data_IF_550777118354
#
_entry.id   IF_550777118354
#
_cell.length_a   1.000
_cell.length_b   1.000
_cell.length_c   1.000
_cell.angle_alpha   90.00
_cell.angle_beta   90.00
_cell.angle_gamma   90.00
#
_symmetry.space_group_name_H-M   'P 1'
#
loop_
_entity.id
_entity.type
_entity.pdbx_description
1 polymer ?
#
# COMPACT_ATOMS: atom_id res chain seq x y z
N UNK A 1 -32.86 -14.66 -10.50
CA UNK A 1 -32.93 -15.03 -10.58
C UNK A 1 -31.71 -15.23 -12.09
N UNK A 2 -30.43 -16.19 -11.37
CA UNK A 2 -29.44 -16.56 -12.63
C UNK A 2 -27.59 -15.95 -11.61
N UNK A 3 -27.45 -16.25 -10.38
CA UNK A 3 -25.98 -16.29 -9.74
C UNK A 3 -25.90 -17.47 -9.32
N UNK A 4 -26.03 -18.47 -9.79
CA UNK A 4 -25.80 -19.94 -8.73
C UNK A 4 -25.89 -20.67 -9.78
N UNK A 5 -24.01 -21.11 -10.12
CA UNK A 5 -23.56 -21.78 -10.62
C UNK A 5 -21.88 -21.71 -11.17
N UNK A 6 -21.25 -21.54 -10.36
CA UNK A 6 -19.91 -21.77 -10.51
C UNK A 6 -19.44 -22.18 -8.66
N UNK A 7 -20.09 -23.21 -8.21
CA UNK A 7 -19.74 -23.79 -6.98
C UNK A 7 -19.40 -24.98 -7.21
N UNK A 8 -17.94 -25.55 -7.61
CA UNK A 8 -18.51 -27.22 -8.07
C UNK A 8 -17.30 -27.70 -9.30
N UNK A 9 -15.94 -27.05 -8.21
CA UNK A 9 -14.59 -27.98 -8.89
C UNK A 9 -13.65 -27.87 -8.21
N UNK A 10 -13.53 -28.24 -6.71
CA UNK A 10 -12.12 -28.37 -6.22
C UNK A 10 -11.44 -29.19 -6.78
N UNK A 11 -10.42 -28.55 -7.64
CA UNK A 11 -9.59 -29.33 -8.31
C UNK A 11 -8.05 -29.81 -6.92
N UNK A 12 -8.44 -31.38 -6.18
CA UNK A 12 -7.03 -31.84 -5.71
C UNK A 12 -6.16 -32.15 -6.46
N UNK A 13 -5.23 -31.33 -6.96
CA UNK A 13 -4.09 -31.69 -7.58
C UNK A 13 -2.71 -31.18 -6.78
N UNK A 14 -1.97 -32.31 -6.37
CA UNK A 14 -0.54 -32.09 -5.31
C UNK A 14 0.16 -31.70 -6.87
N UNK A 15 0.48 -30.63 -6.42
CA UNK A 15 1.83 -29.99 -7.14
C UNK A 15 2.89 -30.40 -6.72
N UNK A 16 3.50 -31.60 -7.44
CA UNK A 16 4.62 -32.44 -7.52
C UNK A 16 5.54 -31.52 -7.86
N UNK A 17 6.92 -30.82 -7.54
CA UNK A 17 7.78 -29.83 -7.91
C UNK A 17 8.54 -30.79 -9.01
N UNK A 18 8.44 -29.82 -10.14
CA UNK A 18 9.14 -30.10 -11.38
C UNK A 18 8.35 -28.48 -12.10
N UNK A 19 9.18 -27.54 -12.64
CA UNK A 19 9.30 -27.09 -13.51
C UNK A 19 9.70 -27.24 -14.78
N UNK A 20 8.66 -28.63 -15.54
CA UNK A 20 9.26 -28.84 -16.36
C UNK A 20 8.27 -28.64 -17.90
N UNK A 21 9.19 -28.39 -19.08
CA UNK A 21 9.03 -27.66 -20.16
C UNK A 21 7.46 -28.45 -20.63
N UNK A 22 6.58 -27.13 -20.46
CA UNK A 22 5.46 -27.36 -20.89
C UNK A 22 5.05 -27.84 -22.90
N UNK A 23 4.49 -28.94 -22.64
CA UNK A 23 4.29 -29.81 -24.07
C UNK A 23 2.77 -28.76 -24.52
N UNK A 24 3.25 -28.16 -26.01
CA UNK A 24 2.15 -27.21 -26.54
C UNK A 24 0.86 -27.65 -26.73
N UNK A 25 0.12 -27.87 -25.65
CA UNK A 25 -1.23 -27.38 -26.10
C UNK A 25 -1.58 -26.07 -24.49
N UNK A 26 -1.36 -25.17 -25.37
CA UNK A 26 -2.56 -23.83 -24.57
C UNK A 26 -3.48 -24.27 -24.17
N UNK A 27 -3.80 -23.86 -22.26
CA UNK A 27 -5.07 -23.91 -22.10
C UNK A 27 -5.71 -22.53 -22.37
N UNK A 28 -6.80 -22.56 -23.08
CA UNK A 28 -7.53 -21.71 -23.14
C UNK A 28 -7.53 -20.29 -22.58
N UNK A 29 -7.64 -20.12 -20.93
CA UNK A 29 -7.92 -19.55 -19.81
C UNK A 29 -6.91 -18.45 -19.53
N UNK A 30 -5.68 -18.82 -19.48
CA UNK A 30 -3.99 -18.59 -19.19
C UNK A 30 -3.25 -18.36 -20.49
N UNK A 31 -3.55 -17.02 -20.99
CA UNK A 31 -2.90 -16.72 -22.28
C UNK A 31 -1.04 -16.15 -21.62
N UNK A 32 0.28 -16.58 -21.66
CA UNK A 32 1.04 -16.29 -20.65
C UNK A 32 2.14 -15.11 -21.30
N UNK A 33 1.63 -14.57 -21.89
CA UNK A 33 2.56 -13.32 -22.80
C UNK A 33 2.39 -11.88 -22.40
N UNK A 34 2.01 -11.22 -21.80
CA UNK A 34 2.11 -9.97 -21.51
C UNK A 34 3.21 -9.67 -20.02
N UNK A 35 4.61 -10.05 -20.41
CA UNK A 35 5.59 -9.41 -19.61
C UNK A 35 5.81 -7.37 -19.89
N UNK A 36 5.05 -7.08 -19.37
CA UNK A 36 5.27 -5.88 -19.46
C UNK A 36 6.26 -5.85 -18.27
N UNK A 37 7.71 -4.85 -18.87
CA UNK A 37 8.73 -4.81 -17.66
C UNK A 37 8.42 -3.15 -17.53
N UNK A 38 7.67 -2.84 -17.26
CA UNK A 38 7.98 -1.20 -16.17
C UNK A 38 9.06 -0.69 -15.75
N UNK A 39 9.79 -0.08 -16.11
CA UNK A 39 11.45 0.06 -15.83
C UNK A 39 11.16 1.17 -15.11
N UNK A 40 11.25 1.09 -14.00
CA UNK A 40 11.32 2.13 -12.64
C UNK A 40 12.58 2.92 -12.27
N UNK A 41 12.42 4.19 -12.35
CA UNK A 41 13.68 4.99 -11.95
C UNK A 41 14.18 5.15 -10.82
N UNK A 42 14.61 3.94 -9.93
CA UNK A 42 15.24 4.52 -8.68
C UNK A 42 15.94 4.91 -8.48
N UNK A 43 16.16 6.20 -7.51
CA UNK A 43 17.48 6.72 -6.60
C UNK A 43 18.24 6.15 -5.69
N UNK A 44 19.58 6.21 -5.97
CA UNK A 44 20.36 5.45 -5.09
C UNK A 44 21.21 5.98 -4.22
N UNK A 45 20.75 7.19 -3.79
CA UNK A 45 21.18 8.26 -3.05
C UNK A 45 20.21 7.51 -1.71
N UNK A 46 21.12 7.99 -0.48
CA UNK A 46 20.68 8.12 1.04
C UNK A 46 19.69 8.94 1.10
N UNK A 47 18.40 9.30 0.59
CA UNK A 47 17.29 10.35 0.55
C UNK A 47 16.08 10.58 1.61
N UNK A 48 16.58 9.62 2.84
CA UNK A 48 15.07 9.50 3.64
C UNK A 48 15.41 10.32 4.47
N UNK A 49 14.18 10.26 5.32
CA UNK A 49 14.16 11.78 6.81
C UNK A 49 15.46 10.89 7.92
N UNK A 50 15.22 9.78 7.82
CA UNK A 50 15.94 9.11 9.01
C UNK A 50 17.44 8.81 8.54
N UNK A 51 18.24 8.41 9.82
CA UNK A 51 19.69 8.28 9.47
C UNK A 51 19.92 7.13 9.17
N UNK A 52 20.80 6.23 8.66
CA UNK A 52 21.10 4.92 8.28
C UNK A 52 21.92 4.54 9.28
N UNK A 53 21.12 3.19 9.23
CA UNK A 53 21.91 2.18 10.72
C UNK A 53 23.22 1.70 10.05
N UNK A 54 24.17 1.40 10.64
CA UNK A 54 24.95 0.27 10.83
C UNK A 54 24.74 -0.75 11.14
N UNK A 55 23.68 -1.40 11.52
CA UNK A 55 23.52 -3.06 12.03
C UNK A 55 22.76 -3.88 11.45
N UNK A 56 22.45 -3.35 9.89
CA UNK A 56 21.31 -3.80 8.75
C UNK A 56 21.91 -2.95 7.77
N UNK A 57 21.91 -4.33 6.79
CA UNK A 57 21.61 -3.72 5.50
C UNK A 57 20.67 -3.69 4.55
N UNK A 58 21.05 -2.61 3.36
CA UNK A 58 20.26 -2.47 2.97
C UNK A 58 19.89 -2.20 1.35
N UNK A 59 19.01 -2.35 0.78
CA UNK A 59 18.92 -2.33 -0.74
C UNK A 59 17.38 -2.27 -1.01
N UNK A 60 17.57 -1.57 -2.58
CA UNK A 60 16.26 -1.14 -2.95
C UNK A 60 16.09 -2.92 -3.83
N UNK A 61 14.59 -2.69 -3.39
CA UNK A 61 13.91 -4.35 -4.55
C UNK A 61 12.53 -3.31 -5.17
N UNK A 62 12.45 -4.34 -6.30
CA UNK A 62 10.85 -4.17 -6.83
C UNK A 62 9.86 -5.50 -6.81
N UNK A 63 8.76 -5.47 -6.72
CA UNK A 63 8.13 -6.38 -7.41
C UNK A 63 6.41 -6.24 -8.17
N UNK A 64 5.49 -6.99 -8.49
CA UNK A 64 4.72 -6.36 -8.98
C UNK A 64 3.42 -6.59 -8.19
N UNK A 65 2.40 -6.05 -8.36
CA UNK A 65 1.17 -6.98 -8.06
C UNK A 65 0.24 -7.94 -9.16
N UNK A 66 -0.71 -8.27 -8.94
CA UNK A 66 -1.27 -8.66 -9.69
C UNK A 66 -2.34 -7.65 -10.82
N UNK A 67 -2.44 -6.70 -10.31
CA UNK A 67 -3.03 -5.41 -11.84
C UNK A 67 -1.33 -5.22 -12.33
N UNK A 68 -0.54 -6.09 -12.35
CA UNK A 68 0.76 -5.84 -13.48
C UNK A 68 1.36 -4.57 -13.00
N UNK A 69 1.12 -3.60 -12.24
CA UNK A 69 1.75 -2.43 -11.46
C UNK A 69 3.37 -2.99 -10.64
N UNK A 70 4.49 -2.07 -10.92
CA UNK A 70 5.78 -2.71 -10.49
C UNK A 70 5.94 -1.62 -9.16
N UNK A 71 6.19 -2.34 -7.85
CA UNK A 71 6.36 -1.67 -6.58
C UNK A 71 7.68 -1.47 -6.17
N UNK A 72 8.08 0.08 -5.77
CA UNK A 72 9.34 -0.09 -4.95
C UNK A 72 9.51 0.10 -3.83
N UNK A 73 10.38 -0.77 -3.05
CA UNK A 73 10.68 -1.15 -1.74
C UNK A 73 11.99 -0.85 -1.43
N UNK A 74 12.08 -0.69 -0.19
CA UNK A 74 13.57 -0.73 0.94
C UNK A 74 13.59 -1.37 1.57
N UNK A 75 14.54 -2.41 1.13
CA UNK A 75 14.52 -4.06 1.99
C UNK A 75 15.46 -3.67 3.19
N UNK A 76 15.60 -4.14 3.90
CA UNK A 76 16.44 -4.15 5.20
C UNK A 76 16.19 -5.55 5.73
N UNK A 77 17.87 -5.38 6.21
CA UNK A 77 18.14 -6.89 7.18
C UNK A 77 19.08 -7.08 7.75
N UNK A 78 19.05 -7.92 9.21
CA UNK A 78 19.94 -7.44 9.97
C UNK A 78 21.45 -8.60 9.54
N UNK A 79 21.95 -7.67 10.06
CA UNK A 79 24.02 -7.96 9.40
C UNK A 79 24.24 -9.21 10.35
N UNK A 80 24.64 -10.06 9.57
CA UNK A 80 25.48 -11.13 10.21
C UNK A 80 24.12 -12.36 10.74
N UNK A 81 23.19 -12.44 10.39
CA UNK A 81 21.34 -13.00 10.73
C UNK A 81 21.61 -14.68 10.01
N UNK A 82 22.14 -15.32 9.98
CA UNK A 82 21.98 -17.07 9.61
C UNK A 82 20.35 -17.20 9.43
N UNK A 83 20.25 -18.48 8.34
CA UNK A 83 19.47 -19.12 8.21
C UNK A 83 18.34 -18.26 7.41
N UNK A 84 16.87 -18.45 7.71
CA UNK A 84 15.86 -17.53 7.47
C UNK A 84 15.24 -17.39 8.39
N UNK A 85 14.58 -15.99 8.28
CA UNK A 85 13.73 -15.06 9.18
C UNK A 85 12.54 -14.82 9.10
N UNK A 86 11.83 -14.28 10.03
CA UNK A 86 10.72 -13.68 9.86
C UNK A 86 10.78 -12.70 9.38
N UNK A 87 9.62 -12.10 8.22
CA UNK A 87 9.55 -10.98 7.76
C UNK A 87 8.32 -9.80 7.82
N UNK A 88 8.57 -8.98 7.60
CA UNK A 88 7.49 -7.77 7.62
C UNK A 88 7.42 -6.56 7.45
N UNK A 89 6.22 -6.83 5.67
CA UNK A 89 6.01 -5.46 4.98
C UNK A 89 5.58 -4.17 5.50
N UNK A 90 5.98 -3.15 5.47
CA UNK A 90 5.52 -1.58 5.72
C UNK A 90 5.30 -0.83 4.92
N UNK A 91 3.84 -0.41 5.61
CA UNK A 91 3.31 1.15 4.28
C UNK A 91 2.66 2.06 5.50
N UNK A 92 2.46 3.54 5.16
CA UNK A 92 1.95 4.19 5.55
C UNK A 92 3.11 5.07 6.14
N UNK A 93 2.68 6.73 6.45
CA UNK A 93 1.10 6.70 6.29
C UNK A 93 0.68 7.29 5.32
N UNK A 94 -0.57 7.34 5.19
CA UNK A 94 -1.72 7.49 3.50
C UNK A 94 -0.88 8.67 3.30
N UNK A 95 -0.52 8.87 2.22
CA UNK A 95 -0.09 9.70 1.43
C UNK A 95 1.59 10.49 1.68
N UNK A 96 2.52 9.42 2.79
CA UNK A 96 4.15 9.33 2.96
C UNK A 96 4.54 8.47 1.79
N UNK A 97 6.05 7.98 1.91
CA UNK A 97 6.46 7.73 1.03
C UNK A 97 7.20 6.60 1.67
N UNK A 98 8.02 5.48 1.34
CA UNK A 98 9.06 5.08 1.67
C UNK A 98 10.31 5.69 2.68
N UNK A 99 10.50 6.64 2.07
CA UNK A 99 11.52 7.26 2.42
C UNK A 99 11.05 8.28 4.02
N UNK A 100 10.21 7.98 4.12
CA UNK A 100 9.58 8.72 5.72
C UNK A 100 9.61 7.72 7.01
N UNK A 101 7.95 7.72 7.43
CA UNK A 101 8.06 6.71 8.64
C UNK A 101 8.15 5.47 8.33
N UNK A 102 7.46 4.65 7.54
CA UNK A 102 7.42 3.49 7.21
C UNK A 102 8.82 2.66 7.08
N UNK A 103 10.12 3.52 6.22
CA UNK A 103 11.41 3.27 6.24
C UNK A 103 11.89 3.19 7.16
N UNK A 104 11.53 3.87 7.94
CA UNK A 104 11.84 4.09 9.93
C UNK A 104 11.40 2.99 10.92
N UNK A 105 10.63 2.29 10.52
CA UNK A 105 9.76 1.65 11.03
C UNK A 105 10.49 -0.14 10.54
N UNK A 106 10.88 -0.03 9.20
CA UNK A 106 11.32 -1.47 8.67
C UNK A 106 12.23 -1.72 9.30
N UNK A 107 13.61 0.07 8.95
CA UNK A 107 15.09 -0.33 9.81
C UNK A 107 14.97 -0.83 11.23
N UNK A 108 14.10 -0.36 12.03
CA UNK A 108 13.66 -0.43 13.48
C UNK A 108 13.76 -1.52 13.86
N UNK A 109 12.58 -2.37 12.87
CA UNK A 109 12.24 -3.38 13.00
C UNK A 109 13.59 -4.67 11.95
N UNK A 110 14.69 -4.47 11.46
CA UNK A 110 15.69 -5.15 10.94
C UNK A 110 16.59 -5.44 12.07
N UNK A 111 16.27 -4.36 12.75
CA UNK A 111 17.51 -3.87 13.80
C UNK A 111 17.12 -4.83 14.73
N UNK A 112 16.18 -5.45 14.94
CA UNK A 112 15.61 -6.26 15.87
C UNK A 112 15.72 -8.00 15.91
N UNK A 113 16.30 -8.00 14.48
CA UNK A 113 16.26 -9.14 13.92
C UNK A 113 15.33 -10.34 13.04
N UNK A 114 14.48 -8.94 12.65
CA UNK A 114 13.68 -9.47 11.17
C UNK A 114 13.63 -8.95 9.85
N UNK A 115 13.46 -9.66 8.66
CA UNK A 115 13.51 -8.70 7.57
C UNK A 115 12.38 -7.94 7.09
N UNK A 116 12.71 -6.78 6.78
CA UNK A 116 11.52 -5.74 6.86
C UNK A 116 11.84 -5.10 5.32
N UNK A 117 10.61 -5.09 4.79
CA UNK A 117 10.80 -3.91 3.60
C UNK A 117 9.66 -3.10 4.07
N UNK A 118 9.80 -1.73 3.46
CA UNK A 118 8.85 -0.66 3.03
C UNK A 118 8.94 -0.38 1.65
N UNK A 119 7.41 -0.46 1.27
CA UNK A 119 7.42 0.15 -0.13
C UNK A 119 6.52 1.06 -0.15
N UNK A 120 6.44 2.14 -1.52
CA UNK A 120 6.09 2.70 -2.05
C UNK A 120 4.49 2.03 -2.76
N UNK A 121 3.55 2.88 -2.42
CA UNK A 121 2.20 2.31 -3.19
C UNK A 121 2.47 2.16 -4.33
N UNK A 122 1.27 1.77 -5.08
CA UNK A 122 1.18 1.64 -6.88
C UNK A 122 0.89 3.43 -6.66
N UNK A 123 1.20 3.95 -7.93
CA UNK A 123 1.17 4.70 -8.48
C UNK A 123 1.49 6.13 -7.59
N UNK A 124 2.30 5.63 -6.15
CA UNK A 124 3.07 6.93 -5.54
C UNK A 124 4.48 6.42 -5.81
N UNK A 125 5.21 7.45 -4.95
CA UNK A 125 6.98 7.20 -4.73
C UNK A 125 7.55 7.22 -6.13
N UNK A 126 8.30 6.14 -5.60
CA UNK A 126 9.11 5.10 -6.42
C UNK A 126 8.50 4.41 -7.36
N UNK A 127 7.45 3.91 -6.69
CA UNK A 127 6.09 2.76 -7.51
C UNK A 127 5.91 3.32 -8.80
N UNK A 128 5.57 2.39 -10.24
CA UNK A 128 4.66 2.76 -11.07
C UNK A 128 3.47 2.88 -11.24
N UNK A 129 2.82 2.57 -12.24
CA UNK A 129 1.05 3.18 -12.39
C UNK A 129 1.50 4.65 -12.93
N UNK A 130 0.19 4.30 -14.12
CA UNK A 130 -0.01 5.97 -14.36
C UNK A 130 -2.13 5.87 -14.34
N UNK A 131 -2.39 6.94 -14.52
CA UNK A 131 -1.92 8.40 -14.43
C UNK A 131 -1.43 8.21 -12.55
N UNK A 132 -0.54 9.15 -12.59
CA UNK A 132 0.31 9.12 -11.06
C UNK A 132 -0.06 9.50 -10.20
N UNK A 133 -0.50 9.33 -8.95
CA UNK A 133 -1.17 10.20 -7.56
C UNK A 133 -2.48 9.11 -7.58
N UNK A 134 -3.02 8.24 -7.97
CA UNK A 134 -4.12 7.33 -7.91
C UNK A 134 -4.17 6.92 -6.72
N UNK A 135 -5.12 6.85 -5.74
CA UNK A 135 -5.35 6.06 -4.44
C UNK A 135 -6.63 5.11 -4.54
N UNK A 136 -6.66 3.52 -4.09
CA UNK A 136 -7.38 2.89 -4.73
C UNK A 136 -7.41 1.87 -3.46
N UNK A 137 -8.78 1.80 -2.54
CA UNK A 137 -9.03 0.77 -1.46
C UNK A 137 -8.27 -0.60 -1.67
N UNK A 138 -9.15 -1.07 -3.47
CA UNK A 138 -8.65 -2.45 -3.77
C UNK A 138 -7.24 -2.59 -4.21
N UNK A 139 -6.69 -1.55 -5.22
CA UNK A 139 -5.30 -2.01 -5.52
C UNK A 139 -4.50 -1.42 -3.98
N UNK A 140 -4.36 -0.58 -3.15
CA UNK A 140 -3.70 -0.60 -1.97
C UNK A 140 -3.89 -1.87 -0.96
N UNK A 141 -5.13 -2.05 -1.09
CA UNK A 141 -4.61 -3.40 -0.01
C UNK A 141 -3.70 -4.55 -0.50
N UNK A 142 -4.37 -4.82 -2.20
CA UNK A 142 -3.38 -5.44 -3.22
C UNK A 142 -1.90 -5.37 -2.75
N UNK A 143 -1.13 -4.36 -2.75
CA UNK A 143 0.20 -3.65 -2.34
C UNK A 143 0.11 -4.89 -1.25
N UNK A 144 -0.19 -4.64 -0.11
CA UNK A 144 0.22 -5.80 0.89
C UNK A 144 -0.14 -7.27 0.40
N UNK A 145 -1.25 -7.54 -0.39
CA UNK A 145 -0.79 -8.98 -0.50
C UNK A 145 0.71 -9.51 -1.87
N UNK A 146 0.73 -8.43 -2.52
CA UNK A 146 2.30 -8.73 -3.29
C UNK A 146 3.21 -8.34 -2.60
N UNK A 147 3.34 -7.42 -1.65
CA UNK A 147 4.76 -7.37 -0.44
C UNK A 147 5.42 -8.74 -0.08
N UNK A 148 3.56 -9.74 0.28
CA UNK A 148 3.74 -10.90 0.96
C UNK A 148 4.28 -12.33 -0.22
N UNK A 149 3.68 -11.72 -1.41
CA UNK A 149 4.27 -12.67 -2.37
C UNK A 149 5.56 -12.67 -2.88
N UNK A 150 6.47 -11.69 -2.87
CA UNK A 150 8.16 -11.35 -2.72
C UNK A 150 8.57 -11.84 -1.74
N UNK A 151 8.02 -11.65 -0.46
CA UNK A 151 8.83 -11.75 0.72
C UNK A 151 8.44 -13.42 0.87
N UNK A 152 7.71 -14.37 0.67
CA UNK A 152 7.35 -15.76 0.07
C UNK A 152 8.61 -16.15 -0.33
N UNK A 153 8.53 -15.70 -1.38
CA UNK A 153 9.96 -16.26 -2.44
C UNK A 153 11.28 -15.57 -2.43
N UNK A 154 11.70 -15.02 -1.20
CA UNK A 154 13.04 -14.91 -0.76
C UNK A 154 13.50 -15.90 0.20
N UNK A 155 14.65 -16.82 -0.33
CA UNK A 155 15.10 -17.63 0.14
C UNK A 155 15.95 -17.50 1.52
N UNK A 156 15.94 -15.96 2.23
CA UNK A 156 16.40 -15.15 3.43
C UNK A 156 15.01 -15.33 4.51
N UNK A 157 13.29 -15.57 3.78
CA UNK A 157 12.56 -15.22 4.27
C UNK A 157 11.71 -16.47 4.82
N UNK A 158 11.27 -16.70 6.47
CA UNK A 158 10.47 -17.87 6.34
C UNK A 158 8.87 -17.53 6.03
N UNK A 159 8.49 -18.18 5.08
CA UNK A 159 7.40 -17.79 5.02
C UNK A 159 6.26 -18.46 5.57
N UNK A 160 6.00 -18.89 6.84
CA UNK A 160 5.31 -19.31 8.22
C UNK A 160 5.79 -18.19 8.88
N UNK A 161 6.62 -17.26 8.63
CA UNK A 161 6.23 -15.97 9.68
C UNK A 161 6.12 -14.60 8.94
N UNK A 162 5.73 -14.34 8.10
CA UNK A 162 5.12 -13.01 7.51
C UNK A 162 3.91 -12.22 7.71
N UNK A 163 4.74 -10.80 8.25
CA UNK A 163 3.68 -10.12 8.90
C UNK A 163 3.44 -8.88 8.32
N UNK A 164 2.73 -8.42 8.39
CA UNK A 164 2.30 -6.74 7.87
C UNK A 164 2.29 -5.72 8.52
N UNK A 165 2.76 -4.57 8.70
CA UNK A 165 2.59 -3.34 9.34
C UNK A 165 1.92 -2.06 8.24
N UNK A 166 0.83 -1.76 9.22
CA UNK A 166 -0.23 -0.58 8.27
C UNK A 166 0.15 0.61 9.31
N UNK A 167 0.70 2.22 8.81
CA UNK A 167 0.75 3.15 9.72
C UNK A 167 -0.66 3.90 9.29
N UNK A 168 -1.09 4.83 10.41
CA UNK A 168 -1.95 5.75 9.62
C UNK A 168 -3.48 4.99 8.72
N UNK A 169 -3.97 5.52 7.91
CA UNK A 169 -4.72 4.91 6.96
C UNK A 169 -4.35 3.92 5.73
N UNK A 170 -2.67 3.43 6.50
CA UNK A 170 -2.78 2.21 5.77
C UNK A 170 -2.68 1.23 6.81
N UNK A 171 -3.06 1.30 7.95
CA UNK A 171 -3.91 0.23 9.10
C UNK A 171 -4.82 -0.66 8.70
N UNK A 172 -5.67 0.32 7.96
CA UNK A 172 -7.06 -0.44 7.87
C UNK A 172 -6.44 -1.37 6.28
N UNK A 173 -5.59 -0.47 5.34
CA UNK A 173 -5.52 -1.53 4.71
C UNK A 173 -4.79 -2.73 5.09
N UNK A 174 -3.50 -3.01 5.87
CA UNK A 174 -3.50 -3.84 6.57
C UNK A 174 -4.40 -4.60 7.05
N UNK A 175 -5.02 -3.95 7.52
CA UNK A 175 -6.62 -4.92 8.18
C UNK A 175 -7.40 -5.76 7.27
N UNK A 176 -7.64 -4.81 6.44
CA UNK A 176 -8.42 -5.79 4.93
C UNK A 176 -7.53 -6.48 4.44
N UNK A 177 -5.93 -6.28 4.44
CA UNK A 177 -5.13 -7.34 3.35
C UNK A 177 -5.28 -8.65 4.17
N UNK A 178 -5.26 -9.05 5.65
CA UNK A 178 -4.99 -9.86 6.27
C UNK A 178 -6.40 -10.63 6.51
N UNK A 179 -7.31 -9.80 6.79
CA UNK A 179 -8.94 -10.91 6.03
C UNK A 179 -8.90 -11.04 4.75
N UNK A 180 -8.07 -10.91 3.92
CA UNK A 180 -7.76 -11.35 2.06
C UNK A 180 -6.76 -12.52 2.25
N UNK A 181 -5.68 -12.12 2.54
CA UNK A 181 -4.60 -13.13 2.55
C UNK A 181 -4.11 -13.96 3.45
N UNK A 182 -4.11 -15.40 3.56
CA UNK A 182 -3.87 -16.25 4.79
C UNK A 182 -2.94 -16.47 5.33
N UNK A 183 -1.64 -16.49 4.05
CA UNK A 183 -0.32 -15.94 4.68
C UNK A 183 0.28 -15.57 5.63
N UNK A 184 -0.62 -14.43 6.18
CA UNK A 184 -0.31 -12.96 6.58
C UNK A 184 -0.44 -13.50 7.90
N UNK A 185 0.64 -13.78 9.10
CA UNK A 185 0.63 -14.35 10.23
C UNK A 185 0.31 -13.41 11.43
N UNK A 186 0.74 -11.91 11.40
CA UNK A 186 0.58 -11.09 12.37
C UNK A 186 0.05 -9.91 11.37
N UNK A 187 -0.78 -8.86 11.93
CA UNK A 187 -0.58 -7.35 11.62
C UNK A 187 -0.87 -6.43 12.68
N UNK A 188 -0.10 -5.43 12.28
CA UNK A 188 0.09 -4.16 12.99
C UNK A 188 -0.72 -3.05 12.52
N UNK A 189 -1.47 -2.44 13.11
CA UNK A 189 -2.47 -1.51 12.59
C UNK A 189 -2.21 -0.14 13.31
N UNK A 190 -0.88 0.30 13.30
CA UNK A 190 -0.38 1.28 13.96
C UNK A 190 -1.02 2.73 14.10
N UNK A 191 -1.93 3.66 15.15
CA UNK A 191 -2.57 4.92 15.16
C UNK A 191 -3.71 4.70 13.87
N UNK A 192 -4.19 3.72 13.03
CA UNK A 192 -5.09 2.91 12.40
C UNK A 192 -6.39 4.12 12.14
N UNK A 193 -6.79 4.68 11.38
CA UNK A 193 -7.92 5.44 10.30
C UNK A 193 -8.51 4.76 9.46
N UNK A 194 -9.47 4.24 9.33
CA UNK A 194 -10.78 3.34 8.24
C UNK A 194 -10.67 5.19 7.39
N UNK A 195 -9.42 5.17 5.94
CA UNK A 195 -9.47 5.78 4.70
C UNK A 195 -11.27 6.19 4.72
N UNK A 196 -11.96 5.06 4.30
CA UNK A 196 -12.89 5.14 3.19
C UNK A 196 -13.98 5.26 4.25
N UNK A 197 -13.97 4.57 5.82
CA UNK A 197 -15.14 5.51 6.33
C UNK A 197 -14.99 7.06 6.88
N UNK A 198 -13.83 7.40 7.09
CA UNK A 198 -13.21 9.33 7.05
C UNK A 198 -13.77 9.68 5.90
N UNK A 199 -13.48 9.04 4.63
CA UNK A 199 -14.13 10.01 3.54
C UNK A 199 -15.50 10.22 3.10
N UNK A 200 -16.39 8.88 3.89
CA UNK A 200 -17.25 8.93 3.22
C UNK A 200 -18.62 9.42 4.63
N UNK A 201 -18.05 9.25 6.06
CA UNK A 201 -18.49 9.83 6.97
C UNK A 201 -17.89 11.22 7.56
N UNK A 202 -16.93 11.82 6.92
CA UNK A 202 -16.11 12.66 7.46
C UNK A 202 -15.51 12.48 9.01
N UNK A 203 -14.68 13.28 9.77
CA UNK A 203 -13.99 13.29 10.92
C UNK A 203 -15.52 12.94 11.90
N UNK A 204 -15.34 11.96 12.62
CA UNK A 204 -16.33 11.94 13.98
C UNK A 204 -17.76 11.59 13.57
N UNK A 205 -17.80 10.92 12.02
CA UNK A 205 -19.05 10.50 11.73
C UNK A 205 -20.18 11.83 11.14
N UNK A 206 -19.57 12.95 10.75
CA UNK A 206 -19.90 14.14 10.93
C UNK A 206 -20.94 14.56 9.47
N UNK A 207 -20.56 13.53 8.74
CA UNK A 207 -21.12 13.79 7.40
C UNK A 207 -22.16 12.63 7.00
N UNK A 208 -23.52 13.26 6.78
CA UNK A 208 -24.66 13.05 6.32
C UNK A 208 -24.72 12.34 4.79
N UNK A 209 -25.85 12.14 4.55
CA UNK A 209 -26.24 11.63 2.86
C UNK A 209 -26.38 12.49 2.22
N UNK A 210 -26.70 13.84 2.78
CA UNK A 210 -26.99 14.80 1.83
C UNK A 210 -25.51 15.56 1.26
N UNK A 211 -24.73 15.67 2.11
CA UNK A 211 -23.29 16.20 2.42
C UNK A 211 -22.62 15.34 1.45
N UNK A 212 -22.75 13.59 1.50
CA UNK A 212 -22.07 12.85 0.56
C UNK A 212 -22.78 12.97 -0.68
N UNK A 213 -23.87 12.69 -0.84
CA UNK A 213 -24.65 12.76 -2.29
C UNK A 213 -23.79 14.58 -2.85
N UNK A 214 -23.50 15.83 -2.23
CA UNK A 214 -22.91 16.37 -2.62
C UNK A 214 -21.67 16.52 -3.21
N UNK A 215 -20.48 15.96 -2.37
CA UNK A 215 -19.41 15.57 -2.59
C UNK A 215 -19.50 14.70 -3.31
N UNK A 216 -20.08 13.49 -3.99
CA UNK A 216 -20.46 13.18 -4.80
C UNK A 216 -20.43 13.90 -6.60
N UNK A 217 -20.90 14.88 -5.96
CA UNK A 217 -21.56 15.96 -7.53
C UNK A 217 -20.54 16.57 -7.59
N UNK A 218 -19.73 16.95 -6.78
CA UNK A 218 -18.22 17.37 -7.13
C UNK A 218 -17.45 16.88 -7.49
N UNK A 219 -16.99 15.65 -7.49
CA UNK A 219 -16.01 14.90 -7.68
C UNK A 219 -16.18 14.27 -8.83
N UNK A 220 -18.31 13.81 -9.46
CA UNK A 220 -18.08 13.96 -10.97
C UNK A 220 -17.75 14.85 -11.75
N UNK A 221 -18.54 16.17 -11.13
CA UNK A 221 -18.00 17.36 -12.29
C UNK A 221 -16.06 17.35 -12.19
N UNK A 222 -15.54 17.10 -11.55
CA UNK A 222 -14.24 16.76 -11.82
C UNK A 222 -13.81 16.03 -12.73
N UNK A 223 -14.64 15.06 -12.51
CA UNK A 223 -13.96 14.09 -13.37
C UNK A 223 -14.61 14.03 -14.82
N UNK A 224 -15.46 15.24 -15.04
CA UNK A 224 -15.86 15.35 -16.30
C UNK A 224 -14.65 15.73 -16.81
N UNK A 225 -14.36 17.00 -16.05
CA UNK A 225 -13.10 18.42 -16.11
C UNK A 225 -11.53 17.90 -16.66
N UNK A 226 -11.77 16.55 -15.57
CA UNK A 226 -10.34 16.09 -15.53
C UNK A 226 -9.99 15.16 -17.42
N UNK A 227 -11.50 14.74 -17.94
CA UNK A 227 -11.23 14.16 -18.84
C UNK A 227 -11.45 14.69 -20.19
N UNK A 228 -12.07 15.91 -20.15
CA UNK A 228 -12.29 17.14 -20.97
C UNK A 228 -10.73 17.54 -21.28
N UNK A 229 -9.87 17.73 -19.98
CA UNK A 229 -8.60 18.66 -20.17
C UNK A 229 -7.33 17.64 -20.64
N UNK A 230 -7.73 16.06 -20.54
CA UNK A 230 -6.78 15.13 -20.52
C UNK A 230 -5.65 15.39 -19.16
N UNK A 231 -6.32 15.74 -18.12
CA UNK A 231 -5.23 16.19 -17.27
C UNK A 231 -6.10 15.96 -15.31
N UNK A 232 -5.57 15.49 -14.51
CA UNK A 232 -6.01 15.27 -13.57
C UNK A 232 -5.82 15.71 -12.03
N UNK A 233 -6.76 16.69 -11.71
CA UNK A 233 -6.93 17.54 -10.67
C UNK A 233 -6.52 16.81 -9.44
N UNK A 234 -5.66 17.79 -8.51
CA UNK A 234 -5.09 17.35 -7.23
C UNK A 234 -5.56 17.56 -6.32
N UNK A 235 -5.74 16.96 -5.28
CA UNK A 235 -6.05 17.35 -3.87
C UNK A 235 -6.04 16.75 -2.79
N UNK A 236 -6.21 17.10 -1.07
CA UNK A 236 -5.77 16.50 -0.21
C UNK A 236 -4.12 16.86 -0.36
N UNK A 237 -2.97 16.01 0.93
CA UNK A 237 -1.96 16.50 1.42
C UNK A 237 -2.47 17.56 2.07
N UNK A 238 -1.10 17.71 2.89
CA UNK A 238 -1.30 18.77 4.18
C UNK A 238 -1.26 20.28 4.21
N UNK A 239 -2.00 20.57 4.27
CA UNK A 239 -2.68 22.07 3.50
C UNK A 239 -0.87 23.49 3.68
N UNK A 240 -0.81 24.40 3.38
CA UNK A 240 0.51 25.13 3.02
C UNK A 240 -0.13 26.42 2.31
N UNK A 241 -0.18 27.38 2.66
CA UNK A 241 -0.02 27.80 4.78
C UNK A 241 -0.92 27.02 4.93
N UNK A 242 -0.85 26.84 6.55
CA UNK A 242 -1.29 26.51 7.59
C UNK A 242 -2.16 27.06 7.59
N UNK A 243 -3.66 26.94 7.91
CA UNK A 243 -4.99 27.40 8.55
C UNK A 243 -4.67 28.30 9.90
N UNK A 244 -4.87 29.28 10.03
CA UNK A 244 -5.04 30.23 11.67
C UNK A 244 -5.73 29.15 12.54
N UNK A 245 -6.79 28.81 12.19
CA UNK A 245 -7.42 27.77 12.99
C UNK A 245 -7.64 26.32 13.20
N UNK A 246 -6.47 26.36 12.16
CA UNK A 246 -6.28 24.38 12.21
C UNK A 246 -5.96 23.95 13.49
N UNK A 247 -6.79 22.65 13.26
CA UNK A 247 -7.26 21.52 14.60
C UNK A 247 -5.64 21.29 14.72
N UNK A 248 -5.44 20.64 16.19
CA UNK A 248 -4.10 20.45 16.66
C UNK A 248 -3.10 19.14 15.69
N UNK A 249 -3.82 18.38 15.24
CA UNK A 249 -3.60 17.00 14.90
C UNK A 249 -3.05 17.94 12.99
N UNK A 250 -4.16 18.87 12.61
CA UNK A 250 -3.36 19.62 11.22
C UNK A 250 -2.15 20.18 11.35
N UNK A 251 -1.97 20.61 12.65
CA UNK A 251 -0.64 21.74 12.97
C UNK A 251 0.98 20.52 13.15
N UNK A 252 0.12 19.26 13.85
CA UNK A 252 1.55 18.60 14.31
C UNK A 252 1.76 17.36 12.38
N UNK A 253 0.68 17.59 11.57
CA UNK A 253 1.17 17.12 10.21
C UNK A 253 1.77 18.18 9.32
N UNK A 254 1.28 19.37 9.61
CA UNK A 254 2.57 20.53 8.84
C UNK A 254 4.13 20.37 9.58
N UNK A 255 3.66 20.54 11.25
CA UNK A 255 5.18 20.37 11.35
C UNK A 255 6.07 19.66 11.31
N UNK A 256 5.71 18.28 10.80
CA UNK A 256 6.29 16.90 10.03
C UNK A 256 6.71 17.06 8.62
N UNK A 257 5.30 17.26 7.72
CA UNK A 257 5.20 16.67 6.38
C UNK A 257 6.04 18.23 5.71
N UNK A 258 5.97 19.32 6.40
CA UNK A 258 6.10 20.61 5.38
C UNK A 258 7.35 21.24 5.74
N UNK A 259 7.72 20.71 6.86
CA UNK A 259 9.04 21.17 7.40
C UNK A 259 10.23 20.14 7.34
N UNK A 260 11.54 20.50 7.52
CA UNK A 260 12.60 19.74 7.11
C UNK A 260 12.55 18.15 8.29
N UNK A 261 12.00 18.61 9.18
CA UNK A 261 11.90 17.24 9.85
C UNK A 261 11.44 15.83 8.88
N UNK A 262 10.46 15.57 8.45
CA UNK A 262 9.62 14.74 7.41
C UNK A 262 9.81 15.41 6.07
N UNK A 263 9.86 16.76 5.51
CA UNK A 263 9.86 16.59 4.01
C UNK A 263 9.82 15.73 2.86
N UNK A 264 9.82 15.66 2.35
CA UNK A 264 10.10 14.42 1.16
C UNK A 264 9.58 14.78 -0.25
N UNK A 265 10.12 15.08 -1.35
CA UNK A 265 9.82 15.17 -2.49
C UNK A 265 8.58 14.63 -3.48
N UNK A 266 8.66 13.42 -2.83
CA UNK A 266 7.74 12.28 -3.53
C UNK A 266 6.24 12.31 -2.88
N UNK A 267 6.49 12.49 -1.24
CA UNK A 267 5.64 12.39 -0.51
C UNK A 267 4.33 13.40 -0.86
N UNK A 268 2.93 12.92 -1.03
CA UNK A 268 1.69 13.77 -1.46
C UNK A 268 1.50 14.15 -0.55
N UNK A 269 2.13 14.12 0.88
CA UNK A 269 1.33 14.88 2.17
C UNK A 269 2.59 16.10 2.28
N UNK A 270 3.48 15.74 1.69
CA UNK A 270 4.71 17.09 1.82
C UNK A 270 4.24 18.24 0.61
N UNK A 271 4.08 17.25 -0.52
CA UNK A 271 3.11 18.37 -1.92
C UNK A 271 1.25 18.58 -2.08
N UNK A 272 1.22 17.86 -3.30
CA UNK A 272 0.06 18.53 -3.70
C UNK A 272 -1.53 17.42 -3.15
N UNK A 273 -1.03 16.21 -2.76
CA UNK A 273 -1.96 15.29 -2.88
C UNK A 273 -2.37 14.79 -3.42
N UNK A 274 -3.24 13.79 -3.76
CA UNK A 274 -4.05 12.90 -4.79
C UNK A 274 -4.47 13.10 -6.09
N UNK A 275 -4.55 12.30 -6.67
CA UNK A 275 -5.97 12.50 -8.19
C UNK A 275 -6.93 12.83 -7.18
N UNK A 276 -7.29 14.04 -7.41
CA UNK A 276 -8.85 14.10 -6.43
C UNK A 276 -10.03 13.11 -6.61
N UNK A 277 -9.94 12.74 -7.99
CA UNK A 277 -11.22 11.95 -8.00
C UNK A 277 -10.85 10.16 -7.40
N UNK A 278 -9.83 9.97 -7.09
CA UNK A 278 -9.86 8.36 -5.88
C UNK A 278 -10.23 8.73 -5.08
N UNK A 279 -11.40 9.82 -4.32
CA UNK A 279 -11.91 9.47 -3.11
C UNK A 279 -13.22 8.68 -3.11
N UNK A 280 -13.88 9.03 -5.29
CA UNK A 280 -15.01 7.89 -5.01
C UNK A 280 -14.99 6.63 -4.60
N UNK A 281 -13.55 5.84 -5.01
CA UNK A 281 -13.55 5.00 -4.52
C UNK A 281 -13.44 4.19 -2.81
N UNK A 282 -13.31 5.46 -2.39
CA UNK A 282 -13.16 4.88 -0.85
C UNK A 282 -14.76 5.62 -0.16
N UNK A 283 -15.56 6.28 -0.94
CA UNK A 283 -16.93 6.89 -0.57
C UNK A 283 -17.66 5.49 -1.03
N UNK A 284 -17.69 4.63 -1.51
CA UNK A 284 -18.37 3.75 -1.74
C UNK A 284 -17.67 2.57 -1.54
N UNK A 285 -16.82 2.00 -0.89
CA UNK A 285 -16.01 1.13 -0.62
C UNK A 285 -15.86 0.54 1.18
N UNK A 286 -16.85 -0.09 1.81
CA UNK A 286 -16.52 -0.17 2.97
C UNK A 286 -15.34 -1.08 3.11
N UNK A 287 -13.79 -0.52 4.03
CA UNK A 287 -12.93 -1.80 4.03
C UNK A 287 -13.06 -2.89 5.05
N UNK A 288 -13.27 -2.82 5.59
CA UNK A 288 -12.83 -3.33 7.30
C UNK A 288 -14.36 -4.14 7.43
N UNK A 289 -15.01 -4.49 6.09
CA UNK A 289 -16.18 -5.40 6.46
C UNK A 289 -16.19 -6.93 6.73
N UNK A 290 -15.10 -7.73 6.55
CA UNK A 290 -14.83 -8.73 7.23
C UNK A 290 -13.59 -8.71 7.85
N UNK A 291 -13.21 -7.83 8.34
CA UNK A 291 -11.86 -7.81 9.51
C UNK A 291 -12.52 -8.86 10.54
N UNK A 292 -14.10 -8.81 11.15
CA UNK A 292 -14.07 -9.97 12.35
C UNK A 292 -13.60 -10.98 11.96
N UNK A 293 -13.05 -11.59 10.42
CA UNK A 293 -13.16 -12.51 10.51
C UNK A 293 -11.47 -12.92 10.11
N UNK A 294 -10.65 -11.93 10.31
CA UNK A 294 -9.26 -12.11 10.76
C UNK A 294 -9.30 -13.33 11.75
N UNK A 295 -7.73 -14.34 11.22
CA UNK A 295 -7.37 -15.62 12.13
C UNK A 295 -6.32 -15.76 12.58
N UNK A 296 -5.29 -14.73 11.80
CA UNK A 296 -3.99 -14.51 12.54
C UNK A 296 -3.87 -13.19 13.59
N UNK A 297 -2.49 -12.97 14.24
CA UNK A 297 -2.48 -12.01 15.27
C UNK A 297 -3.03 -10.75 14.78
N UNK A 298 -3.53 -9.79 15.70
CA UNK A 298 -4.04 -8.27 15.29
C UNK A 298 -3.83 -8.24 16.41
N UNK A 299 -2.44 -6.74 16.00
CA UNK A 299 -2.16 -5.59 17.32
C UNK A 299 -2.69 -4.23 16.45
#
# INVERSE_FOLDING_TARGET
MCFTLLAGAMLSGSCDGRCGRRSDAADPIFNSDITMNEQLNLTSEWDKVFPRSGKVDHSKVTFRNRYGLTLAADMYIPKNAAGRLPAVAVCGPFGAVKEQASGLYAQTLAERGLIAIAFDPSYTGESGGEPRYVASPDINTEDFCAAVDFLSTSERVDPGRIGILGICGWGGMALNAAAIDTRIKATVASTMDDMNRVTANGYFDAMDADARHELRRRLNAQRTEDYRCGTYARAGGVADPLPADAPQFVKDYHAYYKTPRGYHRRSLNSNEGWNATSSLSFLNMPLLTYAGEIRSAVL
#
